data_IF_924288180771
#
_entry.id   IF_924288180771
#
_cell.length_a   1.000
_cell.length_b   1.000
_cell.length_c   1.000
_cell.angle_alpha   90.00
_cell.angle_beta   90.00
_cell.angle_gamma   90.00
#
_symmetry.space_group_name_H-M   'P 1'
#
loop_
_entity.id
_entity.type
_entity.pdbx_description
1 polymer ?
#
# COMPACT_ATOMS: atom_id res chain seq x y z
N UNK A 1 2.68 -15.35 -5.27
CA UNK A 1 1.72 -14.63 -4.62
C UNK A 1 0.77 -14.18 -5.30
N UNK A 2 0.12 -13.50 -4.62
CA UNK A 2 -1.52 -12.79 -5.24
C UNK A 2 -0.81 -11.75 -5.87
N UNK A 3 -1.45 -11.62 -7.11
CA UNK A 3 -1.41 -10.32 -8.25
C UNK A 3 -2.73 -9.63 -7.97
N UNK A 4 -2.39 -8.21 -7.38
CA UNK A 4 -3.80 -7.25 -7.23
C UNK A 4 -4.04 -6.45 -8.83
N UNK A 5 -4.85 -6.35 -8.72
CA UNK A 5 -5.26 -5.42 -10.04
C UNK A 5 -5.28 -4.15 -9.63
N UNK A 6 -5.61 -3.01 -9.93
CA UNK A 6 -6.06 -1.49 -9.41
C UNK A 6 -7.03 -1.20 -8.86
N UNK A 7 -8.50 -2.36 -9.81
CA UNK A 7 -9.87 -2.59 -8.75
C UNK A 7 -9.81 -3.24 -7.37
N UNK A 8 -8.82 -4.44 -7.25
CA UNK A 8 -8.36 -5.00 -5.76
C UNK A 8 -7.80 -4.23 -4.99
N UNK A 9 -6.71 -3.53 -5.65
CA UNK A 9 -6.10 -2.60 -4.83
C UNK A 9 -6.90 -1.79 -3.64
N UNK A 10 -7.75 -1.10 -4.53
CA UNK A 10 -8.70 -0.12 -4.03
C UNK A 10 -9.63 -0.36 -2.81
N UNK A 11 -9.66 -1.72 -2.95
CA UNK A 11 -10.68 -2.65 -1.71
C UNK A 11 -9.84 -2.63 -0.24
N UNK A 12 -8.82 -2.23 -0.48
CA UNK A 12 -8.11 -2.43 0.58
C UNK A 12 -7.55 -0.72 1.19
N UNK A 13 -8.37 0.21 0.88
CA UNK A 13 -8.03 1.45 1.34
C UNK A 13 -8.26 2.00 2.60
N UNK A 14 -8.46 1.11 3.51
CA UNK A 14 -9.34 1.86 4.77
C UNK A 14 -10.26 2.31 5.37
N UNK A 15 -11.00 2.35 3.84
CA UNK A 15 -12.78 2.49 4.22
C UNK A 15 -13.62 1.21 4.80
N UNK A 16 -12.98 0.34 4.59
CA UNK A 16 -13.78 -1.06 4.64
C UNK A 16 -13.48 -1.24 6.06
N UNK A 17 -14.60 -1.71 7.31
CA UNK A 17 -13.85 -2.15 8.78
C UNK A 17 -13.64 -3.31 8.33
N UNK A 18 -12.42 -4.00 9.32
CA UNK A 18 -12.66 -5.22 9.15
C UNK A 18 -11.37 -5.84 8.17
N UNK A 19 -11.11 -5.35 7.08
CA UNK A 19 -10.39 -5.40 6.06
C UNK A 19 -9.00 -4.72 6.20
N UNK A 20 -8.18 -6.03 5.82
CA UNK A 20 -6.60 -5.01 6.04
C UNK A 20 -6.39 -4.10 4.96
N UNK A 21 -5.63 -2.98 4.84
CA UNK A 21 -5.01 -1.57 4.40
C UNK A 21 -4.22 -1.78 3.79
N UNK A 22 -3.83 -1.95 2.27
CA UNK A 22 -2.45 -2.26 1.49
C UNK A 22 -2.52 -0.49 0.84
N UNK A 23 -0.92 -1.30 0.39
CA UNK A 23 -0.67 0.31 -0.89
C UNK A 23 0.60 -0.88 -1.77
N UNK A 24 0.40 -0.31 -2.69
CA UNK A 24 1.09 -0.89 -3.98
C UNK A 24 2.79 0.16 -4.15
N UNK A 25 4.20 -0.02 -3.74
CA UNK A 25 5.26 0.55 -4.45
C UNK A 25 5.84 -0.64 -5.53
N UNK A 26 6.61 0.24 -6.78
CA UNK A 26 7.61 -0.25 -7.33
C UNK A 26 6.60 -2.15 -7.86
N UNK A 27 5.68 -2.21 -7.99
CA UNK A 27 4.72 -3.33 -8.48
C UNK A 27 4.56 -4.29 -7.57
N UNK A 28 4.82 -3.89 -6.14
CA UNK A 28 4.69 -4.93 -4.86
C UNK A 28 3.73 -4.03 -4.05
N UNK A 29 2.67 -4.57 -3.54
CA UNK A 29 1.51 -4.79 -2.33
C UNK A 29 1.78 -4.48 -0.95
N UNK A 30 2.06 -4.05 -0.27
CA UNK A 30 2.50 -3.64 1.49
C UNK A 30 1.46 -3.54 2.27
N UNK A 31 1.46 -4.39 3.10
CA UNK A 31 0.46 -4.40 4.44
C UNK A 31 0.71 -3.28 5.19
N UNK A 32 -0.29 -2.69 5.51
CA UNK A 32 0.03 -1.39 6.23
C UNK A 32 -1.06 -1.68 7.59
N UNK A 33 -2.03 -2.31 7.49
CA UNK A 33 -2.75 -2.58 8.26
C UNK A 33 -2.37 -2.11 10.12
N UNK A 34 -1.28 -2.41 10.59
CA UNK A 34 -1.26 -2.55 11.80
C UNK A 34 0.50 -1.63 11.69
N UNK A 35 0.64 -0.59 10.45
CA UNK A 35 1.67 -0.14 10.70
C UNK A 35 1.49 1.33 11.57
N UNK A 36 2.37 1.80 12.62
CA UNK A 36 1.93 2.98 13.55
C UNK A 36 2.36 4.12 12.19
N UNK A 37 3.40 3.89 11.54
CA UNK A 37 3.92 5.45 10.47
C UNK A 37 2.65 5.55 9.74
N UNK A 38 1.90 4.77 9.70
CA UNK A 38 0.99 5.07 8.52
C UNK A 38 -0.44 5.59 9.34
N UNK A 39 -1.11 4.93 10.56
CA UNK A 39 -2.16 5.44 11.17
C UNK A 39 -2.07 6.17 11.80
N UNK A 40 -1.17 6.56 12.43
CA UNK A 40 -1.18 7.84 12.95
C UNK A 40 -0.85 8.99 11.86
N UNK A 41 -0.58 8.61 11.09
CA UNK A 41 -0.25 10.04 9.51
C UNK A 41 -1.54 10.30 9.26
N UNK A 42 -1.76 11.21 9.15
CA UNK A 42 -3.18 11.91 8.79
C UNK A 42 -3.12 11.17 7.18
N UNK A 43 -2.21 10.57 6.45
CA UNK A 43 -2.40 10.67 4.93
C UNK A 43 -2.35 9.19 4.72
N UNK A 44 -2.72 7.99 5.29
CA UNK A 44 -2.94 6.86 5.02
C UNK A 44 -4.18 7.01 4.42
N UNK A 45 -5.59 7.50 4.78
CA UNK A 45 -6.78 7.07 4.04
C UNK A 45 -6.57 8.12 2.44
N UNK A 46 -5.47 8.82 2.05
CA UNK A 46 -5.58 9.13 1.21
C UNK A 46 -4.65 8.59 0.08
N UNK A 47 -3.75 7.80 0.48
CA UNK A 47 -2.96 6.60 -0.49
C UNK A 47 -3.14 5.41 -0.33
N UNK A 48 -3.30 5.13 0.74
CA UNK A 48 -3.67 3.60 0.94
C UNK A 48 -4.57 2.94 0.03
N UNK A 49 -4.98 1.76 -0.92
CA UNK A 49 -5.49 1.19 -1.77
C UNK A 49 -5.01 1.82 -3.50
N UNK A 50 -3.96 2.42 -3.17
CA UNK A 50 -3.25 3.06 -4.70
C UNK A 50 -1.72 2.54 -4.80
N UNK A 51 -1.17 3.52 -5.83
CA UNK A 51 0.40 2.83 -5.91
C UNK A 51 0.84 4.10 -5.66
N UNK A 52 1.69 3.77 -5.06
CA UNK A 52 2.43 5.15 -3.95
C UNK A 52 3.87 5.27 -4.83
N UNK A 53 4.09 4.71 -5.90
CA UNK A 53 5.70 4.80 -6.54
C UNK A 53 6.08 5.70 -6.77
N UNK A 54 5.03 7.23 -7.23
CA UNK A 54 5.59 8.23 -7.45
C UNK A 54 5.84 9.01 -6.52
N UNK A 55 5.12 9.03 -5.50
CA UNK A 55 4.78 9.83 -4.34
C UNK A 55 5.67 9.59 -3.67
N UNK A 56 6.56 8.10 -3.19
CA UNK A 56 7.32 7.90 -2.24
C UNK A 56 8.40 7.81 -2.96
N UNK A 57 8.93 8.08 -4.25
CA UNK A 57 10.20 8.14 -4.64
C UNK A 57 11.36 9.25 -4.15
N UNK A 58 10.42 10.58 -3.67
CA UNK A 58 10.86 11.38 -3.56
C UNK A 58 10.83 11.64 -1.16
N UNK A 59 10.33 10.39 -1.16
CA UNK A 59 10.40 10.30 0.35
C UNK A 59 12.13 9.97 0.90
N UNK A 60 12.11 10.64 1.88
CA UNK A 60 13.72 10.39 2.38
C UNK A 60 13.78 9.39 3.43
N UNK A 61 12.81 8.96 3.89
CA UNK A 61 12.89 7.62 4.86
C UNK A 61 11.81 6.52 4.25
N UNK A 62 11.98 6.59 2.87
CA UNK A 62 11.54 5.17 2.28
C UNK A 62 11.45 3.85 2.75
N UNK A 63 12.54 3.53 2.62
CA UNK A 63 13.49 2.10 2.51
C UNK A 63 13.13 2.21 3.88
N UNK A 64 13.49 2.57 5.28
CA UNK A 64 13.58 2.24 6.88
C UNK A 64 11.65 2.15 6.72
N UNK A 65 10.66 2.54 5.85
CA UNK A 65 9.55 2.22 6.12
C UNK A 65 9.05 1.12 5.53
N UNK A 66 9.21 0.77 4.48
CA UNK A 66 9.16 -0.32 3.91
C UNK A 66 9.80 -1.24 4.30
N UNK A 67 11.33 -1.24 4.96
CA UNK A 67 11.83 -2.70 5.68
C UNK A 67 11.02 -3.50 6.18
N UNK A 68 10.01 -2.75 6.93
CA UNK A 68 9.28 -3.34 8.50
C UNK A 68 7.82 -3.56 7.74
N UNK A 69 7.18 -3.74 6.61
CA UNK A 69 6.44 -4.03 6.43
C UNK A 69 6.24 -5.02 4.95
N UNK A 70 4.98 -5.45 5.82
CA UNK A 70 5.10 -7.18 5.07
C UNK A 70 4.30 -7.32 3.21
N UNK A 71 5.44 -7.73 2.63
CA UNK A 71 4.80 -7.86 1.13
C UNK A 71 3.87 -9.25 1.00
N UNK A 72 2.80 -8.69 0.45
CA UNK A 72 1.68 -9.53 0.68
C UNK A 72 1.49 -10.14 -0.91
N UNK A 73 1.76 -9.31 -1.71
CA UNK A 73 1.82 -9.23 -2.93
C UNK A 73 2.59 -8.71 -4.30
N UNK A 74 2.03 -8.85 -5.57
CA UNK A 74 2.77 -8.36 -6.69
C UNK A 74 1.05 -7.16 -7.14
N UNK A 75 1.56 -5.79 -7.25
CA UNK A 75 0.82 -5.27 -8.51
C UNK A 75 0.96 -4.95 -9.60
N UNK A 76 -0.22 -5.29 -10.66
CA UNK A 76 -0.55 -5.12 -11.75
C UNK A 76 -1.62 -5.03 -12.49
N UNK A 77 -1.67 -2.91 -12.53
CA UNK A 77 -2.79 -2.63 -12.38
C UNK A 77 -3.21 -2.68 -14.00
N UNK A 78 -2.97 -3.20 -14.76
CA UNK A 78 -3.20 -3.21 -16.88
C UNK A 78 -3.21 -4.64 -16.81
N UNK A 79 -3.47 -5.72 -15.61
CA UNK A 79 -3.57 -7.22 -15.88
C UNK A 79 -4.50 -7.29 -16.13
N UNK A 80 -5.19 -8.01 -17.24
CA UNK A 80 -6.20 -8.55 -17.61
C UNK A 80 -6.80 -9.68 -17.36
#
# INVERSE_FOLDING_TARGET
MKVFTEDELKQYDGSQKGKAIYFAYKGKVYDITDSPLFLDGLHFEHYAGNDLTDYMADAPHKDEVLENLRIVGEYKPNQS
#
